data_IF_649733524303
#
_entry.id   IF_649733524303
#
_cell.length_a   1.000
_cell.length_b   1.000
_cell.length_c   1.000
_cell.angle_alpha   90.00
_cell.angle_beta   90.00
_cell.angle_gamma   90.00
#
_symmetry.space_group_name_H-M   'P 1'
#
loop_
_entity.id
_entity.type
_entity.pdbx_description
1 polymer ?
#
# COMPACT_ATOMS: atom_id res chain seq x y z
N UNK A 1 47.98 10.80 -28.27
CA UNK A 1 46.79 11.18 -29.04
C UNK A 1 45.88 9.12 -29.07
N UNK A 2 44.81 9.59 -28.20
CA UNK A 2 43.61 10.08 -28.36
C UNK A 2 42.77 8.93 -29.75
N UNK A 3 42.04 8.13 -29.43
CA UNK A 3 41.16 7.39 -30.03
C UNK A 3 40.06 7.40 -29.09
N UNK A 4 39.03 8.02 -28.98
CA UNK A 4 37.81 7.98 -27.70
C UNK A 4 36.59 6.96 -28.57
N UNK A 5 36.37 6.06 -28.24
CA UNK A 5 35.01 5.62 -28.45
C UNK A 5 33.86 6.03 -28.09
N UNK A 6 33.39 7.00 -28.96
CA UNK A 6 31.90 7.52 -28.69
C UNK A 6 31.28 6.75 -29.65
N UNK A 7 30.75 6.00 -28.73
CA UNK A 7 29.52 5.21 -28.89
C UNK A 7 28.14 6.24 -28.40
N UNK A 8 27.44 6.90 -30.14
CA UNK A 8 26.47 7.88 -29.85
C UNK A 8 25.33 6.23 -29.43
N UNK A 9 24.85 5.84 -28.31
CA UNK A 9 23.52 5.99 -28.39
C UNK A 9 22.48 6.86 -28.33
N UNK A 10 21.91 6.91 -29.51
CA UNK A 10 20.95 7.89 -29.52
C UNK A 10 19.57 7.71 -29.61
N UNK A 11 19.63 8.39 -27.82
CA UNK A 11 18.03 7.25 -27.14
C UNK A 11 17.09 7.81 -27.71
N UNK A 12 16.12 7.37 -28.54
CA UNK A 12 14.85 7.68 -29.48
C UNK A 12 13.94 7.88 -28.24
N UNK A 13 13.85 8.58 -28.25
CA UNK A 13 12.73 9.39 -26.84
C UNK A 13 11.57 8.86 -27.39
N UNK A 14 10.45 7.72 -26.58
CA UNK A 14 9.12 6.83 -27.13
C UNK A 14 8.09 8.05 -27.39
N UNK A 15 7.49 8.14 -28.34
CA UNK A 15 6.58 8.58 -28.16
C UNK A 15 5.03 8.51 -27.21
N UNK A 16 4.39 9.70 -26.70
CA UNK A 16 3.39 9.36 -26.16
C UNK A 16 2.02 7.87 -26.87
N UNK A 17 1.98 8.38 -28.29
CA UNK A 17 1.34 7.36 -28.51
C UNK A 17 1.67 6.02 -28.62
N UNK A 18 3.01 5.66 -28.98
CA UNK A 18 3.33 4.22 -28.80
C UNK A 18 3.95 3.55 -27.58
N UNK A 19 3.42 4.98 -26.31
CA UNK A 19 3.92 4.20 -24.89
C UNK A 19 2.34 4.02 -24.95
N UNK A 20 1.20 4.59 -25.42
CA UNK A 20 -0.36 4.61 -25.43
C UNK A 20 -0.73 3.09 -25.78
N UNK A 21 -0.12 2.99 -26.89
CA UNK A 21 -0.08 1.36 -27.70
C UNK A 21 -0.04 0.12 -27.04
N UNK A 22 1.38 0.62 -26.33
CA UNK A 22 1.94 -0.82 -25.70
C UNK A 22 1.32 -0.70 -24.52
N UNK A 23 0.99 0.51 -23.70
CA UNK A 23 0.13 0.35 -22.22
C UNK A 23 -0.98 -0.41 -22.74
N UNK A 24 -1.84 0.04 -24.05
CA UNK A 24 -3.15 -0.89 -24.02
C UNK A 24 -3.08 -2.50 -24.70
N UNK A 25 -2.19 -2.68 -25.14
CA UNK A 25 -1.66 -4.38 -25.70
C UNK A 25 -1.11 -4.95 -24.29
N UNK A 26 0.18 -4.67 -23.23
CA UNK A 26 0.25 -5.29 -22.84
C UNK A 26 0.45 -4.61 -21.23
N UNK A 27 -0.03 -3.81 -21.21
CA UNK A 27 -0.54 -3.08 -19.74
C UNK A 27 -1.69 -3.40 -19.14
N UNK A 28 -2.48 -4.32 -19.61
CA UNK A 28 -3.72 -5.53 -18.71
C UNK A 28 -2.90 -6.54 -18.30
N UNK A 29 -2.63 -7.07 -16.48
CA UNK A 29 -2.47 -7.89 -16.19
C UNK A 29 -4.16 -8.61 -15.80
N UNK A 30 -3.62 -9.81 -15.72
CA UNK A 30 -4.79 -10.90 -15.77
C UNK A 30 -4.28 -11.31 -13.93
N UNK A 31 -5.72 -12.12 -13.61
CA UNK A 31 -5.36 -12.36 -12.00
C UNK A 31 -4.38 -13.72 -11.59
N UNK A 32 -3.11 -14.03 -12.75
CA UNK A 32 -2.61 -15.07 -12.27
C UNK A 32 -1.19 -14.10 -13.03
N UNK A 33 -1.01 -13.51 -13.95
CA UNK A 33 -0.08 -12.20 -14.19
C UNK A 33 0.21 -10.88 -13.54
N UNK A 34 1.49 -10.23 -13.36
CA UNK A 34 1.89 -9.27 -12.76
C UNK A 34 2.44 -9.39 -11.18
N UNK A 35 2.66 -8.21 -10.90
CA UNK A 35 3.56 -7.85 -9.54
C UNK A 35 2.55 -8.26 -8.58
N UNK A 36 3.17 -8.95 -7.43
CA UNK A 36 2.05 -10.09 -6.42
C UNK A 36 1.77 -8.55 -5.46
N UNK A 37 1.24 -7.12 -5.67
CA UNK A 37 0.92 -6.54 -4.97
C UNK A 37 -0.08 -6.61 -4.31
N UNK A 38 -1.16 -6.15 -3.13
CA UNK A 38 -2.74 -5.93 -2.83
C UNK A 38 -3.01 -5.68 -4.53
N UNK A 39 -4.35 -6.49 -5.25
CA UNK A 39 -5.20 -6.54 -5.89
C UNK A 39 -4.64 -5.66 -6.99
N UNK A 40 -3.25 -6.14 -7.31
CA UNK A 40 -2.77 -5.38 -8.95
C UNK A 40 -2.38 -3.85 -8.85
N UNK A 41 -2.28 -3.25 -7.27
CA UNK A 41 -2.09 -1.98 -7.16
C UNK A 41 -0.92 -1.26 -7.51
N UNK A 42 -0.39 0.24 -7.37
CA UNK A 42 0.69 0.72 -7.66
C UNK A 42 1.25 0.22 -6.61
N UNK A 43 2.56 0.02 -6.85
CA UNK A 43 3.96 -0.35 -5.84
C UNK A 43 4.71 0.98 -5.23
N UNK A 44 4.26 1.28 -4.03
CA UNK A 44 5.64 2.50 -3.90
C UNK A 44 6.20 2.46 -2.19
N UNK A 45 7.68 2.35 -2.28
CA UNK A 45 7.88 2.47 -0.70
C UNK A 45 7.59 3.56 0.09
N UNK A 46 6.61 4.15 0.50
CA UNK A 46 6.06 5.10 0.93
C UNK A 46 6.98 5.65 2.34
N UNK A 47 7.35 4.48 2.99
CA UNK A 47 8.00 5.13 4.21
C UNK A 47 9.40 5.56 3.68
N UNK A 48 10.11 5.59 2.45
CA UNK A 48 11.55 6.27 2.51
C UNK A 48 11.48 7.26 1.18
N UNK A 49 9.66 7.04 0.17
CA UNK A 49 9.68 8.20 -0.11
C UNK A 49 8.30 9.11 0.05
N UNK A 50 8.38 9.92 0.39
CA UNK A 50 7.47 10.90 1.20
C UNK A 50 6.32 11.75 0.11
N UNK A 51 6.81 11.71 -1.38
CA UNK A 51 6.57 12.59 -2.42
C UNK A 51 5.25 11.56 -2.72
N UNK A 52 5.04 10.18 -2.74
CA UNK A 52 3.71 9.57 -2.34
C UNK A 52 2.65 9.64 -1.60
N UNK A 53 1.80 10.66 -2.61
CA UNK A 53 0.19 11.05 -1.83
C UNK A 53 -0.44 10.30 -2.43
N UNK A 54 -1.23 9.51 -1.05
CA UNK A 54 -2.22 8.50 -1.07
C UNK A 54 -3.33 9.15 -0.65
N UNK A 55 -4.26 8.40 -0.50
CA UNK A 55 -5.73 8.17 0.25
C UNK A 55 -5.83 7.03 1.37
N UNK A 56 -5.40 6.02 0.90
CA UNK A 56 -5.62 4.34 1.40
C UNK A 56 -4.08 3.97 1.20
N UNK A 57 -3.28 3.65 2.41
CA UNK A 57 -1.86 3.44 2.25
C UNK A 57 -1.73 1.63 2.72
N UNK A 58 -2.30 0.77 1.98
CA UNK A 58 -1.69 -0.75 2.29
C UNK A 58 -0.59 -0.84 2.84
N UNK A 59 -0.25 -1.64 4.09
CA UNK A 59 0.63 -1.46 5.02
C UNK A 59 0.60 -3.09 5.65
N UNK A 60 1.89 -3.92 5.12
CA UNK A 60 1.84 -5.40 5.74
C UNK A 60 2.61 -5.05 7.22
N UNK A 61 3.04 -6.22 7.61
CA UNK A 61 3.46 -6.95 8.71
C UNK A 61 3.51 -8.39 8.74
N UNK A 62 4.61 -9.23 9.62
CA UNK A 62 5.17 -10.15 9.67
C UNK A 62 4.11 -11.31 9.32
N UNK A 63 4.46 -12.15 8.15
CA UNK A 63 3.90 -13.52 7.82
C UNK A 63 2.74 -13.64 7.03
N UNK A 64 1.83 -13.00 7.48
CA UNK A 64 0.23 -12.46 6.54
C UNK A 64 0.28 -11.86 5.19
N UNK A 65 1.14 -10.99 5.17
CA UNK A 65 1.33 -9.77 3.89
C UNK A 65 0.55 -10.81 2.35
N UNK A 66 2.07 -11.91 2.57
CA UNK A 66 2.85 -12.36 1.13
C UNK A 66 1.22 -12.67 1.04
N UNK A 67 0.96 -14.11 1.67
CA UNK A 67 -0.64 -14.54 1.59
C UNK A 67 -1.89 -14.14 1.37
N UNK A 68 -1.96 -12.98 1.86
CA UNK A 68 -3.20 -11.64 1.76
C UNK A 68 -2.90 -11.01 0.40
N UNK A 69 -1.72 -10.76 -0.03
CA UNK A 69 -1.25 -10.12 -1.65
C UNK A 69 -1.96 -11.17 -2.59
N UNK A 70 -1.30 -12.40 -2.58
CA UNK A 70 -1.98 -13.42 -3.02
C UNK A 70 -3.15 -13.93 -3.48
N UNK A 71 -4.01 -13.95 -2.22
CA UNK A 71 -4.89 -14.28 -2.66
C UNK A 71 -6.00 -12.96 -2.97
N UNK A 72 -5.30 -11.73 -2.98
CA UNK A 72 -6.13 -10.85 -3.12
C UNK A 72 -6.08 -10.51 -5.02
N UNK A 73 -4.91 -11.69 -5.60
CA UNK A 73 -4.46 -11.42 -7.10
C UNK A 73 -6.03 -11.42 -7.73
N UNK A 74 -6.98 -11.42 -7.30
CA UNK A 74 -8.27 -12.04 -7.86
C UNK A 74 -9.13 -11.16 -8.15
N UNK A 75 -8.70 -10.23 -6.87
CA UNK A 75 -9.27 -8.85 -7.37
C UNK A 75 -8.54 -7.51 -8.73
N UNK A 76 -9.31 -7.19 -9.28
CA UNK A 76 -8.24 -6.10 -10.02
C UNK A 76 -9.21 -4.45 -10.13
N UNK A 77 -8.96 -3.48 -10.91
CA UNK A 77 -9.17 -2.33 -11.16
C UNK A 77 -10.61 -2.38 -12.12
N UNK A 78 -9.92 -3.82 -13.20
CA UNK A 78 -11.23 -3.68 -13.68
C UNK A 78 -12.49 -4.97 -13.63
N UNK A 79 -12.36 -5.73 -12.50
CA UNK A 79 -13.09 -6.68 -11.92
C UNK A 79 -13.52 -6.50 -10.56
N UNK A 80 -13.27 -5.42 -9.99
CA UNK A 80 -13.44 -5.27 -8.32
C UNK A 80 -14.83 -4.45 -8.36
N UNK A 81 -15.33 -4.10 -9.25
CA UNK A 81 -16.97 -3.53 -9.40
C UNK A 81 -17.76 -4.64 -8.20
N UNK A 82 -18.49 -3.94 -7.09
CA UNK A 82 -19.22 -4.49 -5.86
C UNK A 82 -20.82 -4.12 -6.81
N UNK A 83 -21.33 -5.10 -6.82
CA UNK A 83 -23.08 -5.32 -7.86
C UNK A 83 -23.86 -4.68 -6.64
N UNK A 84 -23.50 -5.04 -5.26
CA UNK A 84 -24.78 -4.08 -4.53
C UNK A 84 -24.65 -3.22 -4.26
N UNK A 85 -23.49 -2.52 -4.13
CA UNK A 85 -23.06 -1.07 -3.64
C UNK A 85 -23.18 -0.20 -4.93
N UNK A 86 -23.01 -0.85 -5.82
CA UNK A 86 -23.20 -0.07 -7.40
C UNK A 86 -21.68 0.48 -7.26
N UNK A 87 -20.45 0.90 -6.78
CA UNK A 87 -19.21 0.96 -6.22
C UNK A 87 -18.25 0.28 -7.06
N UNK A 88 -17.16 0.82 -7.67
CA UNK A 88 -15.27 0.02 -8.01
C UNK A 88 -14.93 0.66 -6.48
N UNK A 89 -14.46 0.35 -5.49
CA UNK A 89 -13.39 0.78 -4.60
C UNK A 89 -12.25 1.03 -5.78
N UNK A 90 -11.53 0.75 -6.29
CA UNK A 90 -10.40 1.22 -6.96
C UNK A 90 -10.58 2.21 -8.15
N UNK A 91 -11.57 2.73 -8.50
CA UNK A 91 -11.79 3.42 -9.77
C UNK A 91 -12.76 4.63 -9.15
N UNK A 92 -12.84 4.80 -7.49
CA UNK A 92 -13.79 5.98 -7.16
C UNK A 92 -12.92 7.08 -7.04
N UNK A 93 -13.59 7.63 -5.35
CA UNK A 93 -12.51 9.01 -5.12
C UNK A 93 -11.58 8.70 -4.48
N UNK A 94 -10.68 7.56 -3.93
CA UNK A 94 -10.12 7.22 -3.55
C UNK A 94 -8.84 6.38 -3.88
N UNK A 95 -7.21 7.29 -3.96
CA UNK A 95 -6.27 6.19 -4.61
C UNK A 95 -5.30 5.56 -3.38
N UNK A 96 -5.77 4.86 -3.43
CA UNK A 96 -4.98 3.24 -3.17
C UNK A 96 -3.58 3.24 -3.23
N UNK A 97 -2.73 2.86 -2.53
CA UNK A 97 -1.42 2.01 -2.78
C UNK A 97 -0.89 1.27 -2.01
N UNK A 98 0.20 0.21 -2.98
CA UNK A 98 0.27 -0.36 -1.58
C UNK A 98 1.78 -0.11 -1.64
N UNK A 99 1.92 0.19 0.31
CA UNK A 99 3.12 1.06 0.72
C UNK A 99 4.61 -0.54 1.08
N UNK A 100 4.00 -1.34 0.98
CA UNK A 100 4.90 -2.52 0.88
C UNK A 100 4.84 -3.25 2.34
N UNK A 101 6.09 -3.69 2.83
CA UNK A 101 5.97 -4.20 4.17
C UNK A 101 6.65 -3.34 5.51
N UNK A 102 6.45 -3.19 6.50
CA UNK A 102 7.05 -2.25 7.56
C UNK A 102 8.43 -3.33 8.14
N UNK A 103 9.57 -2.63 7.68
CA UNK A 103 10.85 -3.16 8.02
C UNK A 103 10.53 -3.66 9.92
N UNK A 104 10.32 -5.20 10.50
CA UNK A 104 10.60 -4.77 11.72
C UNK A 104 11.74 -5.67 12.44
N UNK A 105 12.36 -5.66 13.15
CA UNK A 105 13.40 -6.59 13.62
C UNK A 105 12.89 -7.84 14.14
N UNK A 106 13.37 -8.80 13.59
CA UNK A 106 12.33 -10.40 14.54
C UNK A 106 12.85 -10.52 15.89
N UNK A 107 14.05 -10.13 16.32
CA UNK A 107 14.92 -10.42 17.15
C UNK A 107 14.60 -9.64 18.87
N UNK A 108 13.35 -9.16 18.59
CA UNK A 108 12.84 -8.50 20.22
C UNK A 108 11.40 -7.61 19.72
N UNK A 109 10.43 -8.33 20.36
CA UNK A 109 8.99 -8.06 20.18
C UNK A 109 8.93 -6.74 20.51
N UNK A 110 9.48 -6.09 21.62
CA UNK A 110 9.54 -4.48 22.38
C UNK A 110 9.87 -3.63 20.87
N UNK A 111 10.88 -3.81 20.25
CA UNK A 111 11.33 -2.70 19.66
C UNK A 111 10.69 -2.87 18.33
N UNK A 112 10.09 -3.95 17.83
CA UNK A 112 9.22 -4.13 16.67
C UNK A 112 7.74 -3.37 17.03
N UNK A 113 7.67 -3.47 18.19
CA UNK A 113 6.59 -2.97 18.43
C UNK A 113 6.38 -1.24 18.17
N UNK A 114 7.40 -1.05 18.50
CA UNK A 114 7.86 0.46 18.75
C UNK A 114 8.14 0.91 16.99
N UNK A 115 8.64 0.45 16.56
CA UNK A 115 9.26 0.39 15.02
C UNK A 115 8.03 -0.02 14.47
N UNK A 116 6.62 -0.69 14.90
CA UNK A 116 5.47 -0.40 13.73
C UNK A 116 5.15 0.58 13.89
N UNK A 117 4.49 0.89 15.34
CA UNK A 117 3.99 2.48 16.12
C UNK A 117 4.98 3.52 15.14
N UNK A 118 5.83 3.79 14.94
CA UNK A 118 6.90 4.75 14.04
C UNK A 118 6.26 4.93 12.76
N UNK A 119 6.44 3.60 12.29
CA UNK A 119 5.90 3.51 10.60
C UNK A 119 4.57 3.99 10.32
N UNK A 120 3.74 3.45 11.42
CA UNK A 120 2.23 3.51 11.40
C UNK A 120 2.14 5.40 11.61
N UNK A 121 2.69 5.54 12.35
CA UNK A 121 2.55 7.22 13.05
C UNK A 121 2.90 8.09 11.59
N UNK A 122 4.15 7.90 11.42
CA UNK A 122 4.75 8.38 10.00
C UNK A 122 3.50 8.30 9.12
N UNK A 123 2.74 7.16 8.03
CA UNK A 123 2.11 6.78 6.69
C UNK A 123 0.82 7.81 7.66
N UNK A 124 0.42 7.59 8.98
CA UNK A 124 -1.10 8.01 8.87
C UNK A 124 -0.71 9.84 9.39
N UNK A 125 0.03 10.00 9.46
CA UNK A 125 0.38 11.21 9.87
C UNK A 125 0.22 13.05 8.10
N UNK A 126 0.41 12.15 7.48
CA UNK A 126 0.63 12.23 6.19
C UNK A 126 -0.63 13.25 5.92
N UNK A 127 -0.51 13.67 4.49
CA UNK A 127 -2.10 15.00 3.72
C UNK A 127 -2.30 13.96 3.16
N UNK A 128 -3.52 13.45 3.25
CA UNK A 128 -4.20 12.45 1.90
C UNK A 128 -4.63 13.75 0.54
N UNK A 129 -4.59 12.63 -0.36
CA UNK A 129 -4.81 13.39 -1.62
C UNK A 129 -6.09 14.28 -2.00
N UNK A 130 -7.39 13.35 -1.43
CA UNK A 130 -8.46 13.63 -1.36
C UNK A 130 -9.15 14.76 -0.22
N UNK A 131 -10.11 15.79 -0.57
CA UNK A 131 -10.27 16.73 0.11
C UNK A 131 -11.27 15.85 1.53
N UNK A 132 -12.02 14.72 1.08
CA UNK A 132 -12.66 13.94 1.43
C UNK A 132 -12.46 13.68 3.04
N UNK A 133 -11.06 13.22 3.55
CA UNK A 133 -10.56 13.02 4.52
C UNK A 133 -9.26 14.00 4.22
N UNK A 134 -8.80 14.73 5.65
CA UNK A 134 -7.88 15.32 5.79
C UNK A 134 -6.30 14.96 6.36
N UNK A 135 -6.45 13.29 6.30
CA UNK A 135 -5.65 12.33 6.78
C UNK A 135 -5.94 10.82 6.09
N UNK A 136 -4.89 10.07 5.40
CA UNK A 136 -5.03 8.65 4.94
C UNK A 136 -5.46 7.91 5.92
N UNK A 137 -6.35 6.69 5.68
CA UNK A 137 -6.74 5.72 6.04
C UNK A 137 -5.78 4.43 6.00
N UNK A 138 -5.01 3.95 6.85
CA UNK A 138 -3.63 2.60 6.94
C UNK A 138 -5.00 1.67 7.29
N UNK A 139 -5.15 0.77 6.01
CA UNK A 139 -5.41 -0.67 5.76
C UNK A 139 -3.83 -1.73 6.03
N UNK A 140 -3.91 -1.97 7.43
CA UNK A 140 -2.41 -2.73 7.83
C UNK A 140 -2.96 -4.66 7.63
N UNK A 141 -2.00 -5.20 6.66
CA UNK A 141 -1.95 -6.34 6.59
C UNK A 141 -1.38 -7.08 7.78
N UNK A 142 -1.95 -7.67 8.67
CA UNK A 142 -1.55 -8.75 9.64
C UNK A 142 -1.65 -10.06 9.18
N UNK A 143 -0.51 -10.76 10.55
CA UNK A 143 -0.29 -11.90 10.40
C UNK A 143 -0.86 -12.65 11.68
N UNK A 144 -0.89 -11.51 13.09
CA UNK A 144 -1.01 -12.12 14.34
C UNK A 144 -1.49 -11.19 14.95
N UNK A 145 -2.54 -10.79 16.50
CA UNK A 145 -3.08 -9.56 16.95
C UNK A 145 -2.35 -9.17 17.38
N UNK A 146 -0.57 -9.18 17.35
CA UNK A 146 0.35 -8.01 18.02
C UNK A 146 0.03 -6.68 17.25
N UNK A 147 -0.32 -6.58 16.31
CA UNK A 147 -0.18 -5.50 15.31
C UNK A 147 -1.68 -4.65 15.26
N UNK A 148 -2.24 -4.64 16.63
CA UNK A 148 -3.91 -4.16 16.98
C UNK A 148 -3.09 -2.75 18.17
N UNK A 149 -2.51 -3.19 19.21
CA UNK A 149 -1.65 -2.49 19.92
C UNK A 149 -0.76 -1.35 19.44
N UNK A 150 -0.10 -1.46 18.44
CA UNK A 150 1.14 -0.58 18.41
C UNK A 150 0.11 0.91 17.01
N UNK A 151 -0.81 -0.28 16.50
CA UNK A 151 -1.92 0.60 15.31
C UNK A 151 -3.01 1.50 16.03
N UNK A 152 -3.13 1.06 17.27
CA UNK A 152 -3.71 1.82 18.25
C UNK A 152 -2.99 3.20 18.96
N UNK A 153 -2.07 2.95 19.13
CA UNK A 153 -0.82 3.83 19.54
C UNK A 153 -0.73 4.80 18.85
N UNK A 154 -0.66 4.63 17.34
CA UNK A 154 0.01 5.58 16.02
C UNK A 154 -1.76 6.19 16.21
N UNK A 155 -2.51 5.79 15.79
CA UNK A 155 -4.21 6.25 15.89
C UNK A 155 -4.40 7.38 17.53
N UNK A 156 -4.04 7.02 18.01
CA UNK A 156 -4.21 7.89 19.30
C UNK A 156 -3.39 9.50 19.18
N UNK A 157 -2.45 9.05 19.21
CA UNK A 157 -1.08 10.18 18.94
C UNK A 157 -1.84 10.90 17.63
N UNK A 158 -2.26 10.10 16.52
CA UNK A 158 -2.52 10.91 15.28
C UNK A 158 -3.66 12.13 15.65
N UNK A 159 -4.72 11.41 16.07
CA UNK A 159 -6.30 11.94 16.39
C UNK A 159 -6.57 12.87 17.48
N UNK A 160 -5.12 12.23 18.60
CA UNK A 160 -5.42 13.15 19.90
C UNK A 160 -6.47 13.06 21.08
N UNK A 161 -7.49 12.03 20.37
CA UNK A 161 -8.56 11.38 21.06
C UNK A 161 -9.05 9.49 21.33
N UNK A 162 -9.90 9.66 22.03
CA UNK A 162 -9.95 8.10 22.06
C UNK A 162 -10.34 7.63 20.97
N UNK A 163 -9.89 6.59 20.99
CA UNK A 163 -10.29 5.30 19.20
C UNK A 163 -11.41 4.75 19.42
N UNK A 164 -12.46 4.70 19.08
CA UNK A 164 -13.66 3.51 19.25
C UNK A 164 -13.15 2.32 18.01
N UNK A 165 -13.17 0.79 18.71
CA UNK A 165 -12.81 -0.13 18.15
C UNK A 165 -13.83 -1.06 17.79
N UNK A 166 -13.76 -1.54 16.71
CA UNK A 166 -14.81 -2.57 15.97
C UNK A 166 -13.82 -3.73 16.49
N UNK A 167 -14.01 -4.63 16.89
CA UNK A 167 -13.33 -5.82 16.91
C UNK A 167 -14.14 -7.23 16.59
N UNK A 168 -13.60 -7.79 15.95
CA UNK A 168 -13.95 -9.18 15.23
C UNK A 168 -12.97 -10.18 15.70
N UNK A 169 -12.96 -10.90 16.62
CA UNK A 169 -12.40 -12.23 16.86
C UNK A 169 -13.46 -13.65 17.49
N UNK A 170 -12.43 -14.28 17.64
CA UNK A 170 -13.18 -16.07 17.77
C UNK A 170 -12.92 -15.91 19.37
N UNK A 171 -11.69 -15.46 19.69
CA UNK A 171 -11.16 -15.34 21.03
C UNK A 171 -11.28 -13.90 21.48
N UNK A 172 -11.70 -14.32 22.86
CA UNK A 172 -11.51 -12.45 23.36
C UNK A 172 -10.33 -11.87 23.69
N UNK A 173 -9.36 -11.34 22.89
CA UNK A 173 -7.83 -11.31 23.17
C UNK A 173 -7.91 -9.44 23.47
N UNK A 174 -8.59 -9.15 24.57
CA UNK A 174 -7.70 -7.85 25.36
C UNK A 174 -8.20 -8.30 27.13
N UNK A 175 -6.96 -8.28 27.73
CA UNK A 175 -7.56 -7.75 28.91
C UNK A 175 -8.22 -6.91 29.65
#
# INVERSE_FOLDING_TARGET
MSSACNGHHDKEEWTKEELAEMQAKWGADWQFTGIGTFAHLDYAKCLVDPSVSYDIAIVGARFGPRAIRQASSRQTSTRGFNARAKINPYRNWAKIIDCGDIPITPFDNVIAREQMTQALKELGSRRAVSALSPRPRLLTLGGDHSLTLPALRALNDIYGRPVRVLHFDGMFTFP
#
